data_IF_558959949937
#
_entry.id   IF_558959949937
#
_cell.length_a   1.000
_cell.length_b   1.000
_cell.length_c   1.000
_cell.angle_alpha   90.00
_cell.angle_beta   90.00
_cell.angle_gamma   90.00
#
_symmetry.space_group_name_H-M   'P 1'
#
loop_
_entity.id
_entity.type
_entity.pdbx_description
1 polymer ?
#
# COMPACT_ATOMS: atom_id res chain seq x y z
N UNK A 1 -24.80 24.80 -14.92
CA UNK A 1 -24.72 23.70 -14.27
C UNK A 1 -23.80 22.32 -14.87
N UNK A 2 -23.89 22.17 -16.36
CA UNK A 2 -22.76 21.00 -16.97
C UNK A 2 -21.50 21.53 -16.19
N UNK A 3 -20.56 22.63 -16.20
CA UNK A 3 -19.29 22.77 -15.43
C UNK A 3 -19.36 22.39 -13.99
N UNK A 4 -19.89 22.74 -13.40
CA UNK A 4 -19.94 22.71 -12.06
C UNK A 4 -20.38 21.09 -11.87
N UNK A 5 -21.39 20.05 -12.47
CA UNK A 5 -21.31 18.86 -12.63
C UNK A 5 -19.96 18.01 -13.32
N UNK A 6 -19.21 18.85 -13.87
CA UNK A 6 -17.97 17.75 -14.61
C UNK A 6 -16.84 18.51 -13.38
N UNK A 7 -16.73 19.45 -12.74
CA UNK A 7 -15.69 19.60 -11.82
C UNK A 7 -16.10 18.77 -10.47
N UNK A 8 -17.26 18.65 -10.28
CA UNK A 8 -17.32 17.81 -9.37
C UNK A 8 -16.54 16.31 -9.42
N UNK A 9 -17.06 15.53 -10.27
CA UNK A 9 -17.03 14.70 -11.36
C UNK A 9 -15.52 13.87 -11.08
N UNK A 10 -14.54 15.45 -11.42
CA UNK A 10 -13.35 15.22 -11.29
C UNK A 10 -12.50 15.66 -10.08
N UNK A 11 -12.71 16.38 -9.54
CA UNK A 11 -11.99 17.08 -8.31
C UNK A 11 -12.41 16.41 -6.88
N UNK A 12 -13.54 15.92 -7.02
CA UNK A 12 -13.74 14.72 -5.83
C UNK A 12 -13.14 13.37 -6.05
N UNK A 13 -13.05 13.09 -7.07
CA UNK A 13 -12.15 11.91 -7.05
C UNK A 13 -10.83 12.26 -6.88
N UNK A 14 -10.31 13.22 -7.43
CA UNK A 14 -8.79 13.08 -7.21
C UNK A 14 -8.80 13.89 -5.48
N UNK A 15 -9.11 14.62 -5.25
CA UNK A 15 -9.21 14.67 -4.11
C UNK A 15 -9.35 13.31 -3.10
N UNK A 16 -10.15 12.41 -3.30
CA UNK A 16 -9.99 11.05 -2.32
C UNK A 16 -8.35 10.49 -2.83
N UNK A 17 -8.48 10.52 -4.15
CA UNK A 17 -6.91 9.86 -4.43
C UNK A 17 -5.63 10.63 -3.67
N UNK A 18 -5.82 11.80 -3.43
CA UNK A 18 -4.75 12.41 -3.31
C UNK A 18 -4.86 12.20 -1.62
N UNK A 19 -6.27 11.92 -0.92
CA UNK A 19 -6.12 11.73 0.53
C UNK A 19 -5.56 10.09 1.02
N UNK A 20 -5.67 9.31 -0.53
CA UNK A 20 -5.32 7.74 -0.45
C UNK A 20 -3.97 7.64 -0.37
N UNK A 21 -3.05 8.54 -1.11
CA UNK A 21 -1.86 8.27 -1.86
C UNK A 21 -0.76 8.88 -0.32
N UNK A 22 -1.69 10.10 0.00
CA UNK A 22 -0.87 10.82 1.51
C UNK A 22 -1.23 9.48 2.38
N UNK A 23 -2.31 8.75 2.57
CA UNK A 23 -1.76 7.70 3.61
C UNK A 23 -0.64 6.49 3.40
N UNK A 24 0.32 6.89 2.51
CA UNK A 24 1.55 6.20 2.45
C UNK A 24 2.57 7.07 2.80
N UNK A 25 3.07 6.58 4.09
CA UNK A 25 3.63 7.38 5.44
C UNK A 25 5.43 6.92 4.82
N UNK A 26 5.57 6.21 4.16
CA UNK A 26 6.95 5.30 4.24
C UNK A 26 7.66 6.30 2.12
N UNK A 27 6.66 7.03 1.75
CA UNK A 27 6.73 7.06 0.24
C UNK A 27 7.25 6.28 -0.60
N UNK A 28 6.75 4.97 -0.32
CA UNK A 28 7.57 3.93 -1.30
C UNK A 28 6.97 4.42 -2.81
N UNK A 29 5.37 4.49 -2.24
CA UNK A 29 4.85 5.25 -3.79
C UNK A 29 5.47 6.32 -4.57
N UNK A 30 5.81 5.24 -6.03
CA UNK A 30 6.40 6.90 -6.56
C UNK A 30 5.01 7.80 -7.01
N UNK A 31 5.01 9.31 -6.75
CA UNK A 31 4.37 9.74 -7.97
C UNK A 31 4.08 9.81 -9.25
N UNK A 32 5.28 9.42 -9.49
CA UNK A 32 5.14 9.34 -11.38
C UNK A 32 4.09 8.01 -11.83
N UNK A 33 4.34 6.51 -10.37
CA UNK A 33 3.69 5.79 -11.27
C UNK A 33 2.19 5.67 -10.55
N UNK A 34 1.64 6.65 -9.71
CA UNK A 34 0.59 7.22 -9.43
C UNK A 34 -0.26 7.90 -10.49
N UNK A 35 0.74 8.47 -11.00
CA UNK A 35 0.10 9.17 -12.43
C UNK A 35 0.31 8.74 -13.22
N UNK A 36 1.03 7.63 -13.47
CA UNK A 36 0.95 6.65 -14.80
C UNK A 36 -0.28 5.82 -14.82
N UNK A 37 -0.42 5.38 -13.29
CA UNK A 37 -1.61 4.29 -13.26
C UNK A 37 -2.88 5.41 -13.61
N UNK A 38 -3.29 6.46 -12.83
CA UNK A 38 -4.39 7.29 -13.19
C UNK A 38 -4.70 7.28 -14.74
N UNK A 39 -3.25 8.20 -15.80
CA UNK A 39 -3.42 8.09 -16.88
C UNK A 39 -4.02 7.15 -17.70
N UNK A 40 -3.34 5.70 -16.66
CA UNK A 40 -3.38 4.40 -17.91
C UNK A 40 -5.01 4.30 -17.81
N UNK A 41 -5.63 4.14 -16.60
CA UNK A 41 -7.03 4.27 -16.19
C UNK A 41 -8.01 5.15 -17.20
N UNK A 42 -7.71 6.24 -17.53
CA UNK A 42 -8.01 7.21 -18.28
C UNK A 42 -7.90 7.11 -19.57
N UNK A 43 -7.13 6.11 -20.17
CA UNK A 43 -6.79 5.19 -21.44
C UNK A 43 -7.78 4.27 -21.18
N UNK A 44 -7.71 3.32 -20.33
CA UNK A 44 -8.68 1.79 -20.44
C UNK A 44 -9.97 2.40 -20.36
N UNK A 45 -10.59 3.29 -19.97
CA UNK A 45 -11.78 3.91 -20.57
C UNK A 45 -12.22 3.94 -21.89
N UNK A 46 -11.40 4.59 -23.00
CA UNK A 46 -11.56 5.19 -24.29
C UNK A 46 -11.61 3.85 -24.38
N UNK A 47 -10.60 2.76 -24.73
CA UNK A 47 -10.22 1.48 -25.22
C UNK A 47 -11.87 0.84 -24.61
N UNK A 48 -12.08 0.37 -23.49
CA UNK A 48 -13.50 -0.36 -22.89
C UNK A 48 -14.42 0.30 -23.80
N UNK A 49 -14.94 1.88 -23.72
CA UNK A 49 -15.89 2.41 -23.77
C UNK A 49 -15.95 2.32 -25.68
N UNK A 50 -15.07 2.19 -26.51
CA UNK A 50 -14.93 2.06 -27.69
C UNK A 50 -15.01 0.29 -28.29
N UNK A 51 -14.53 -0.71 -27.36
CA UNK A 51 -15.14 -1.75 -27.66
C UNK A 51 -16.72 -2.50 -27.26
N UNK A 52 -17.35 -1.64 -26.18
CA UNK A 52 -18.40 -1.64 -25.68
C UNK A 52 -19.22 -0.93 -26.95
N UNK A 53 -18.81 -0.28 -27.09
CA UNK A 53 -20.00 0.34 -28.59
C UNK A 53 -19.86 -0.33 -29.64
N UNK A 54 -18.69 -0.75 -30.33
CA UNK A 54 -18.53 -1.44 -31.40
C UNK A 54 -19.22 -3.46 -31.26
N UNK A 55 -19.32 -3.81 -30.00
CA UNK A 55 -19.98 -5.38 -29.75
C UNK A 55 -21.85 -4.71 -29.63
N UNK A 56 -21.93 -3.18 -29.03
CA UNK A 56 -23.64 -3.34 -28.97
C UNK A 56 -23.78 -2.63 -30.69
N UNK A 57 -23.25 -2.06 -31.28
CA UNK A 57 -23.53 -1.37 -32.19
C UNK A 57 -23.48 -1.86 -34.18
N UNK A 58 -22.85 -3.66 -33.67
CA UNK A 58 -22.78 -4.11 -34.56
C UNK A 58 -23.45 -5.48 -34.09
N UNK A 59 -24.68 -5.38 -33.19
CA UNK A 59 -25.49 -6.08 -33.00
C UNK A 59 -24.85 -8.02 -31.87
N UNK A 60 -23.35 -7.54 -31.63
CA UNK A 60 -22.80 -8.89 -31.43
C UNK A 60 -23.76 -9.43 -30.18
N UNK A 61 -23.60 -8.30 -28.85
CA UNK A 61 -24.26 -8.57 -27.78
C UNK A 61 -25.56 -7.29 -27.73
N UNK A 62 -26.08 -7.71 -26.42
CA UNK A 62 -27.06 -6.92 -25.78
C UNK A 62 -26.64 -5.71 -25.25
N UNK A 63 -26.96 -4.41 -25.32
CA UNK A 63 -26.60 -3.87 -24.34
C UNK A 63 -26.78 -4.09 -22.56
N UNK A 64 -27.78 -4.66 -22.61
CA UNK A 64 -28.78 -4.47 -21.33
C UNK A 64 -26.96 -5.47 -20.52
N UNK A 65 -26.76 -6.75 -21.45
CA UNK A 65 -26.02 -8.10 -21.04
C UNK A 65 -24.22 -7.57 -21.10
N UNK A 66 -24.10 -6.49 -22.08
CA UNK A 66 -23.17 -5.64 -22.13
C UNK A 66 -22.80 -5.07 -20.85
N UNK A 67 -23.75 -4.51 -20.26
CA UNK A 67 -23.41 -2.92 -19.04
C UNK A 67 -23.38 -4.02 -18.28
N UNK A 68 -24.34 -5.34 -18.44
CA UNK A 68 -24.32 -6.17 -16.86
C UNK A 68 -23.25 -7.03 -16.53
N UNK A 69 -22.16 -7.35 -17.12
CA UNK A 69 -21.30 -8.32 -17.44
C UNK A 69 -20.55 -8.35 -18.19
N UNK A 70 -19.90 -8.31 -19.73
CA UNK A 70 -18.95 -7.92 -20.21
C UNK A 70 -18.31 -6.73 -20.10
N UNK A 71 -18.83 -5.49 -20.00
CA UNK A 71 -18.19 -4.44 -19.45
C UNK A 71 -17.36 -4.31 -18.42
N UNK A 72 -18.14 -4.91 -17.18
CA UNK A 72 -17.33 -4.93 -15.80
C UNK A 72 -15.99 -5.54 -16.18
N UNK A 73 -16.44 -7.28 -16.78
CA UNK A 73 -14.89 -8.07 -17.07
C UNK A 73 -13.41 -7.43 -17.68
N UNK A 74 -14.36 -6.86 -19.02
CA UNK A 74 -13.26 -5.90 -20.06
C UNK A 74 -12.55 -4.61 -18.85
N UNK A 75 -13.49 -3.99 -18.32
CA UNK A 75 -12.48 -3.03 -17.77
C UNK A 75 -11.70 -3.25 -16.83
N UNK A 76 -12.38 -3.96 -16.20
CA UNK A 76 -11.28 -4.49 -14.83
C UNK A 76 -9.96 -5.11 -15.40
N UNK A 77 -9.96 -6.02 -16.88
CA UNK A 77 -8.46 -6.77 -17.80
C UNK A 77 -8.10 -5.79 -18.12
N UNK A 78 -8.45 -4.75 -18.50
CA UNK A 78 -7.86 -3.29 -19.18
C UNK A 78 -7.21 -2.38 -18.56
N UNK A 79 -7.46 -2.18 -17.19
CA UNK A 79 -7.12 -1.63 -16.33
C UNK A 79 -6.14 -2.03 -15.63
N UNK A 80 -5.60 -3.40 -15.62
CA UNK A 80 -4.93 -4.40 -14.71
C UNK A 80 -3.86 -4.03 -15.44
N UNK A 81 -4.14 -4.07 -17.09
CA UNK A 81 -2.82 -4.52 -17.80
C UNK A 81 -1.37 -3.23 -17.31
N UNK A 82 -1.48 -1.92 -17.02
CA UNK A 82 -0.51 -1.37 -16.13
C UNK A 82 0.48 -2.20 -14.94
N UNK A 83 -0.36 -2.60 -14.33
CA UNK A 83 0.07 -3.46 -13.24
C UNK A 83 1.41 -4.50 -13.66
N UNK A 84 0.42 -4.92 -14.85
CA UNK A 84 1.38 -6.37 -15.07
C UNK A 84 3.15 -5.82 -15.15
N UNK A 85 2.72 -4.36 -15.66
CA UNK A 85 4.60 -4.21 -15.57
C UNK A 85 4.88 -3.09 -14.72
N UNK A 86 4.13 -2.30 -13.54
CA UNK A 86 4.25 -2.00 -12.29
C UNK A 86 4.90 -2.87 -11.39
N UNK A 87 4.69 -3.74 -11.36
CA UNK A 87 4.67 -5.00 -10.71
C UNK A 87 6.24 -5.57 -10.82
N UNK A 88 6.51 -5.02 -11.58
CA UNK A 88 8.00 -5.75 -11.91
C UNK A 88 9.13 -4.55 -12.18
N UNK A 89 8.75 -3.44 -11.24
CA UNK A 89 9.72 -2.02 -10.83
C UNK A 89 9.95 -2.89 -9.58
N UNK A 90 11.67 -2.01 -9.40
CA UNK A 90 12.39 -2.03 -8.42
C UNK A 90 11.57 -1.43 -7.33
N UNK A 91 11.18 -0.74 -7.53
CA UNK A 91 10.23 0.36 -6.76
C UNK A 91 9.43 0.06 -6.21
N UNK A 92 8.49 -0.46 -6.75
CA UNK A 92 7.84 -1.72 -6.29
C UNK A 92 7.75 -2.34 -4.95
N UNK A 93 7.44 -1.69 -3.83
CA UNK A 93 8.06 -2.70 -2.85
C UNK A 93 7.10 -3.66 -2.04
N UNK A 94 5.69 -3.22 -2.21
CA UNK A 94 5.12 -3.98 -0.94
C UNK A 94 3.43 -4.04 -2.09
N UNK A 95 2.30 -4.91 -1.50
CA UNK A 95 1.03 -4.83 -2.16
C UNK A 95 0.58 -3.76 -1.81
N UNK A 96 1.04 -3.01 -0.48
CA UNK A 96 0.44 -1.36 -0.57
C UNK A 96 0.61 -0.28 -1.51
N UNK A 97 1.44 -0.52 -2.44
CA UNK A 97 1.74 -0.12 -3.68
C UNK A 97 1.05 -0.42 -4.28
N UNK A 98 0.62 -1.93 -4.43
CA UNK A 98 -0.21 -2.14 -5.66
C UNK A 98 -1.72 -1.94 -5.69
N UNK A 99 -2.14 -1.60 -4.18
CA UNK A 99 -3.37 -0.75 -3.74
C UNK A 99 -3.83 0.48 -3.70
N UNK A 100 -2.82 1.47 -3.72
CA UNK A 100 -2.59 2.63 -4.47
C UNK A 100 -2.81 3.12 -5.69
N UNK A 101 -1.84 2.09 -6.67
CA UNK A 101 -1.51 2.02 -7.70
C UNK A 101 -3.06 1.82 -8.68
N UNK A 102 -3.84 0.50 -8.01
CA UNK A 102 -5.00 0.04 -8.58
C UNK A 102 -5.84 1.21 -8.12
N UNK A 103 -6.12 2.08 -7.36
CA UNK A 103 -7.13 2.56 -6.60
C UNK A 103 -7.19 4.04 -7.36
N UNK A 104 -5.59 4.57 -8.01
CA UNK A 104 -5.47 4.91 -9.40
C UNK A 104 -6.08 5.13 -10.56
N UNK A 105 -5.77 4.19 -11.09
CA UNK A 105 -6.48 3.37 -12.19
C UNK A 105 -7.61 3.81 -12.32
N UNK A 106 -8.56 2.91 -11.33
CA UNK A 106 -9.67 3.29 -10.99
C UNK A 106 -10.52 4.53 -10.86
N UNK A 107 -9.66 5.37 -10.04
CA UNK A 107 -10.05 6.75 -10.14
C UNK A 107 -10.55 7.71 -11.46
N UNK A 108 -8.98 7.35 -12.40
CA UNK A 108 -9.07 7.73 -13.76
C UNK A 108 -9.63 7.16 -14.43
N UNK A 109 -10.14 5.93 -15.26
CA UNK A 109 -11.05 5.04 -15.20
C UNK A 109 -12.58 5.73 -15.09
N UNK A 110 -12.80 6.31 -13.95
CA UNK A 110 -14.17 6.31 -13.35
C UNK A 110 -14.51 8.03 -13.70
N UNK A 111 -13.40 9.07 -13.58
CA UNK A 111 -13.48 10.25 -14.32
C UNK A 111 -13.96 10.66 -15.60
N UNK A 112 -13.57 9.65 -16.43
CA UNK A 112 -13.72 9.92 -17.78
C UNK A 112 -15.22 9.53 -17.95
N UNK A 113 -15.80 7.84 -17.45
CA UNK A 113 -16.87 7.41 -17.53
C UNK A 113 -17.61 8.63 -16.92
N UNK A 114 -17.57 9.21 -15.91
CA UNK A 114 -18.53 10.29 -15.19
C UNK A 114 -18.88 11.66 -16.07
N UNK A 115 -17.88 11.75 -17.27
CA UNK A 115 -18.18 12.19 -18.30
C UNK A 115 -18.97 11.68 -19.16
N UNK A 116 -19.17 10.61 -19.79
CA UNK A 116 -20.23 10.10 -20.49
C UNK A 116 -20.98 10.10 -19.93
N UNK A 117 -21.38 9.90 -18.70
CA UNK A 117 -22.77 9.68 -18.07
C UNK A 117 -23.39 11.07 -18.33
N UNK A 118 -22.80 12.00 -17.47
CA UNK A 118 -23.10 13.87 -17.49
C UNK A 118 -23.58 13.86 -19.20
N UNK A 119 -22.73 14.03 -19.84
CA UNK A 119 -23.19 14.12 -21.21
C UNK A 119 -24.09 13.74 -21.80
N UNK A 120 -25.06 12.19 -21.56
CA UNK A 120 -25.80 11.43 -21.85
C UNK A 120 -27.36 11.68 -21.13
N UNK A 121 -26.79 12.46 -19.56
CA UNK A 121 -27.79 13.23 -18.58
C UNK A 121 -28.08 14.59 -18.48
N UNK A 122 -27.62 15.15 -19.49
CA UNK A 122 -27.87 16.66 -19.26
C UNK A 122 -28.64 17.07 -18.53
N UNK A 123 -29.66 16.94 -18.52
CA UNK A 123 -30.66 17.33 -17.82
C UNK A 123 -30.69 17.37 -16.40
N UNK A 124 -30.13 16.16 -16.01
CA UNK A 124 -29.70 15.78 -14.73
C UNK A 124 -28.34 15.67 -13.88
N UNK A 125 -27.61 16.48 -14.80
CA UNK A 125 -26.17 16.55 -14.70
C UNK A 125 -25.67 16.34 -13.13
N UNK A 126 -26.05 17.56 -12.68
CA UNK A 126 -25.43 17.54 -11.70
C UNK A 126 -26.01 16.47 -10.37
N UNK A 127 -27.21 15.64 -10.58
CA UNK A 127 -27.77 14.74 -10.02
C UNK A 127 -27.11 13.37 -9.93
N UNK A 128 -26.56 13.42 -11.80
CA UNK A 128 -25.58 12.40 -11.83
C UNK A 128 -24.51 12.92 -11.49
N UNK A 129 -23.52 13.54 -11.24
CA UNK A 129 -22.00 13.55 -10.83
C UNK A 129 -21.90 13.73 -9.59
N UNK A 130 -22.76 13.84 -8.57
CA UNK A 130 -23.12 13.75 -7.34
C UNK A 130 -22.93 11.92 -7.03
N UNK A 131 -24.19 11.90 -7.38
CA UNK A 131 -24.68 10.07 -7.38
C UNK A 131 -23.47 9.14 -7.81
N UNK A 132 -22.89 9.40 -8.81
CA UNK A 132 -21.61 8.60 -9.36
C UNK A 132 -20.56 8.87 -8.70
N UNK A 133 -20.37 10.01 -8.08
CA UNK A 133 -19.16 10.43 -7.11
C UNK A 133 -19.24 9.69 -5.79
N UNK A 134 -19.96 9.54 -5.29
CA UNK A 134 -20.28 8.59 -4.26
C UNK A 134 -20.60 7.10 -4.39
N UNK A 135 -20.32 6.57 -5.45
CA UNK A 135 -20.60 5.23 -5.96
C UNK A 135 -19.94 4.93 -6.60
N UNK A 136 -20.45 4.85 -8.60
CA UNK A 136 -19.52 3.88 -9.15
C UNK A 136 -18.02 4.24 -9.36
N UNK A 137 -17.67 6.19 -9.03
CA UNK A 137 -16.36 5.86 -8.59
C UNK A 137 -15.39 5.02 -7.32
N UNK A 138 -16.22 4.98 -6.66
CA UNK A 138 -15.66 4.32 -5.42
C UNK A 138 -15.38 3.02 -5.54
N UNK A 139 -16.44 2.40 -6.65
CA UNK A 139 -16.68 1.00 -6.89
C UNK A 139 -15.58 0.43 -7.83
N UNK A 140 -15.02 1.31 -8.99
CA UNK A 140 -13.47 1.44 -10.05
C UNK A 140 -12.84 1.27 -8.92
N UNK A 141 -12.46 2.81 -8.09
CA UNK A 141 -11.27 2.23 -7.25
C UNK A 141 -10.84 1.23 -6.54
N UNK A 142 -12.04 0.58 -5.58
CA UNK A 142 -11.80 -1.05 -5.26
C UNK A 142 -11.93 -2.01 -5.86
N UNK A 143 -12.33 -1.97 -7.21
CA UNK A 143 -12.60 -3.10 -7.48
C UNK A 143 -10.93 -3.42 -8.46
N UNK A 144 -10.19 -2.25 -8.78
CA UNK A 144 -8.89 -2.07 -9.16
C UNK A 144 -7.93 -1.95 -8.31
N UNK A 145 -8.38 -1.23 -6.79
CA UNK A 145 -7.24 -2.02 -6.07
C UNK A 145 -7.48 -3.46 -5.17
N UNK A 146 -8.32 -3.74 -5.24
CA UNK A 146 -8.54 -5.32 -5.21
C UNK A 146 -7.66 -6.07 -5.76
N UNK A 147 -7.48 -5.67 -7.44
CA UNK A 147 -6.68 -6.51 -8.56
C UNK A 147 -5.02 -5.82 -8.08
N UNK A 148 -4.94 -4.76 -7.51
CA UNK A 148 -3.69 -3.95 -7.44
C UNK A 148 -2.63 -4.90 -6.64
N UNK A 149 -4.17 -5.12 -5.52
CA UNK A 149 -3.63 -5.69 -3.48
C UNK A 149 -3.05 -7.06 -4.16
N UNK A 150 -3.65 -7.77 -5.13
CA UNK A 150 -3.59 -9.42 -5.78
C UNK A 150 -2.01 -9.50 -6.42
N UNK A 151 -1.99 -8.29 -7.66
CA UNK A 151 -0.54 -8.31 -8.57
C UNK A 151 0.64 -8.13 -7.20
N UNK A 152 -0.01 -7.12 -6.54
CA UNK A 152 1.55 -6.81 -5.70
C UNK A 152 2.17 -8.35 -4.15
N UNK A 153 0.93 -8.59 -4.10
CA UNK A 153 0.77 -10.40 -2.93
C UNK A 153 1.55 -11.15 -4.16
N UNK A 154 1.13 -10.99 -5.14
CA UNK A 154 1.74 -12.27 -5.92
C UNK A 154 3.04 -12.04 -6.56
N UNK A 155 3.52 -10.81 -5.80
CA UNK A 155 4.94 -10.73 -6.92
C UNK A 155 5.91 -11.48 -5.69
N UNK A 156 5.64 -12.00 -4.21
CA UNK A 156 6.43 -12.59 -3.43
C UNK A 156 6.08 -14.08 -3.43
N UNK A 157 5.04 -14.70 -4.45
CA UNK A 157 4.16 -16.41 -4.20
C UNK A 157 5.45 -16.71 -5.53
N UNK A 158 5.79 -17.87 -4.79
CA UNK A 158 6.25 -19.04 -5.72
C UNK A 158 5.00 -19.18 -7.03
N UNK A 159 5.37 -19.73 -8.37
CA UNK A 159 5.33 -19.56 -9.39
C UNK A 159 3.81 -20.02 -9.43
N UNK A 160 3.50 -21.17 -8.90
CA UNK A 160 2.19 -22.21 -8.56
C UNK A 160 1.04 -21.31 -8.10
N UNK A 161 1.50 -20.36 -6.76
CA UNK A 161 0.68 -19.47 -5.89
C UNK A 161 0.30 -18.04 -6.29
N UNK A 162 1.24 -17.51 -7.32
CA UNK A 162 1.40 -16.53 -7.87
C UNK A 162 -0.49 -16.72 -8.71
N UNK A 163 -0.40 -17.38 -10.15
CA UNK A 163 -1.50 -16.92 -10.66
C UNK A 163 -2.51 -17.27 -9.79
N UNK A 164 -2.88 -18.50 -8.99
CA UNK A 164 -4.25 -18.09 -7.90
C UNK A 164 -4.57 -16.74 -7.52
N UNK A 165 -3.66 -16.19 -6.73
CA UNK A 165 -3.36 -14.99 -6.18
C UNK A 165 -4.56 -13.77 -7.54
N UNK A 166 -3.18 -13.58 -8.03
CA UNK A 166 -4.14 -13.19 -9.19
C UNK A 166 -5.78 -13.15 -9.70
N UNK A 167 -5.30 -14.74 -10.20
CA UNK A 167 -7.27 -15.27 -10.68
C UNK A 167 -7.92 -14.27 -9.47
N UNK A 168 -7.69 -14.53 -8.36
CA UNK A 168 -8.77 -14.55 -6.85
C UNK A 168 -8.78 -12.62 -7.42
N UNK A 169 -7.90 -12.00 -7.18
CA UNK A 169 -7.79 -10.74 -7.03
C UNK A 169 -8.92 -10.37 -8.12
N UNK A 170 -9.20 -10.83 -9.55
CA UNK A 170 -9.98 -10.80 -10.27
C UNK A 170 -10.88 -11.21 -10.45
N UNK A 171 -10.99 -12.22 -9.85
CA UNK A 171 -12.56 -12.93 -9.71
C UNK A 171 -13.44 -11.58 -8.39
N UNK A 172 -12.67 -11.45 -7.58
CA UNK A 172 -13.21 -10.26 -6.86
C UNK A 172 -13.73 -9.54 -6.72
N UNK A 173 -12.42 -8.69 -7.96
CA UNK A 173 -12.66 -6.89 -8.13
C UNK A 173 -14.04 -7.26 -9.04
N UNK A 174 -14.08 -7.89 -10.42
CA UNK A 174 -14.94 -8.14 -11.20
C UNK A 174 -16.40 -8.28 -10.68
N UNK A 175 -15.96 -9.56 -9.77
CA UNK A 175 -17.74 -9.74 -8.97
C UNK A 175 -18.12 -8.66 -8.44
N UNK A 176 -17.20 -7.39 -7.83
CA UNK A 176 -17.74 -6.46 -7.18
C UNK A 176 -18.43 -5.35 -7.92
N UNK A 177 -17.79 -5.55 -9.26
CA UNK A 177 -18.29 -4.58 -10.33
C UNK A 177 -19.22 -5.30 -10.93
N UNK A 178 -19.45 -6.09 -11.58
CA UNK A 178 -20.57 -7.03 -12.03
C UNK A 178 -21.85 -6.88 -10.60
N UNK A 179 -21.71 -7.32 -9.90
CA UNK A 179 -22.63 -7.13 -8.79
C UNK A 179 -23.47 -5.28 -8.91
N UNK A 180 -22.34 -4.60 -8.53
CA UNK A 180 -22.72 -3.32 -8.53
C UNK A 180 -23.36 -2.55 -9.80
N UNK A 181 -22.93 -2.83 -10.79
CA UNK A 181 -23.69 -2.55 -12.20
C UNK A 181 -25.53 -3.03 -12.14
N UNK A 182 -24.73 -4.68 -11.83
CA UNK A 182 -26.54 -5.30 -11.51
C UNK A 182 -27.55 -4.39 -10.81
N UNK A 183 -27.23 -4.28 -9.39
CA UNK A 183 -27.61 -3.33 -8.56
C UNK A 183 -28.49 -2.20 -8.82
N UNK A 184 -27.54 -1.00 -9.95
CA UNK A 184 -27.74 0.09 -10.41
C UNK A 184 -28.78 -0.22 -11.64
N UNK A 185 -28.97 -1.51 -12.23
CA UNK A 185 -29.19 -1.71 -13.20
C UNK A 185 -31.26 -1.67 -13.27
N UNK A 186 -31.08 -2.52 -11.74
CA UNK A 186 -32.32 -3.24 -11.32
C UNK A 186 -33.53 -2.43 -9.94
N UNK A 187 -32.57 -1.34 -9.35
CA UNK A 187 -33.33 -1.08 -8.50
C UNK A 187 -33.68 0.46 -8.97
N UNK A 188 -34.85 0.45 -8.52
CA UNK A 188 -35.88 1.67 -8.64
C UNK A 188 -35.11 2.94 -7.63
N UNK A 189 -35.28 4.27 -8.76
CA UNK A 189 -34.77 5.55 -8.30
C UNK A 189 -34.69 5.86 -7.20
N UNK A 190 -35.56 5.54 -5.70
CA UNK A 190 -35.97 5.90 -4.63
C UNK A 190 -34.44 5.97 -3.93
N UNK A 191 -34.49 4.57 -3.50
CA UNK A 191 -33.41 3.99 -2.45
C UNK A 191 -31.91 3.67 -3.24
N UNK A 192 -31.76 3.70 -4.64
CA UNK A 192 -30.43 3.08 -4.96
C UNK A 192 -29.49 4.30 -4.97
N UNK A 193 -29.59 5.54 -4.31
CA UNK A 193 -28.66 6.72 -4.16
C UNK A 193 -28.13 6.05 -2.65
N UNK A 194 -29.05 5.45 -2.02
CA UNK A 194 -28.16 5.32 -0.91
C UNK A 194 -27.70 3.98 -0.57
N UNK A 195 -28.10 3.04 -1.57
CA UNK A 195 -27.34 1.47 -1.66
C UNK A 195 -26.51 1.73 -2.09
N UNK A 196 -26.18 2.31 -3.49
CA UNK A 196 -24.80 2.67 -4.59
C UNK A 196 -24.14 3.33 -3.50
N UNK A 197 -24.36 4.35 -2.76
CA UNK A 197 -23.29 5.25 -2.05
C UNK A 197 -22.93 4.50 -0.84
N UNK A 198 -23.45 3.37 0.13
CA UNK A 198 -23.51 2.60 1.03
C UNK A 198 -21.99 1.93 0.01
N UNK A 199 -22.90 0.89 -0.89
CA UNK A 199 -21.11 0.38 -1.39
C UNK A 199 -19.97 0.79 -1.71
N UNK A 200 -20.04 1.86 -2.22
CA UNK A 200 -19.37 2.72 -2.57
C UNK A 200 -17.89 3.18 -1.35
N UNK A 201 -18.69 3.77 -0.34
CA UNK A 201 -18.09 3.90 0.79
C UNK A 201 -17.65 2.95 1.52
N UNK A 202 -18.38 1.87 1.64
CA UNK A 202 -17.85 0.53 2.01
C UNK A 202 -16.54 -0.15 1.98
N UNK A 203 -16.19 -0.11 -0.08
CA UNK A 203 -15.05 0.00 -0.84
C UNK A 203 -14.13 0.61 -0.39
N UNK A 204 -14.20 1.52 0.02
CA UNK A 204 -13.38 2.75 0.26
C UNK A 204 -12.54 2.42 1.59
N UNK A 205 -13.06 2.18 2.51
CA UNK A 205 -12.90 1.76 3.87
C UNK A 205 -12.11 0.72 3.58
N UNK A 206 -12.66 -0.37 3.21
CA UNK A 206 -11.85 -1.82 3.16
C UNK A 206 -10.70 -1.27 2.37
N UNK A 207 -10.41 -0.44 1.44
CA UNK A 207 -8.81 -0.23 0.80
C UNK A 207 -8.30 0.66 1.62
N UNK A 208 -8.94 1.22 2.48
CA UNK A 208 -8.01 2.06 3.44
C UNK A 208 -7.84 1.25 4.59
N UNK A 209 -8.69 0.70 5.23
CA UNK A 209 -8.26 -0.56 6.16
C UNK A 209 -7.07 -0.93 5.50
N UNK A 210 -7.03 -1.86 4.49
CA UNK A 210 -6.07 -2.86 3.66
C UNK A 210 -4.71 -2.40 3.86
N UNK A 211 -4.48 -0.94 3.36
CA UNK A 211 -3.36 -0.01 2.98
C UNK A 211 -3.17 -0.01 4.48
N UNK A 212 -3.94 0.76 5.64
CA UNK A 212 -3.10 1.06 7.08
C UNK A 212 -2.58 0.09 7.70
N UNK A 213 -3.46 -1.41 7.30
CA UNK A 213 -3.00 -2.71 8.00
C UNK A 213 -1.83 -3.04 7.35
N UNK A 214 -1.43 -3.14 6.16
CA UNK A 214 -0.47 -3.28 5.36
C UNK A 214 1.32 -2.34 5.88
N UNK A 215 0.82 -1.19 6.00
CA UNK A 215 2.07 -0.33 6.52
C UNK A 215 1.91 -0.73 8.14
N UNK A 216 1.01 -1.16 8.49
CA UNK A 216 1.45 -1.31 9.89
C UNK A 216 2.26 -2.83 9.96
N UNK A 217 2.21 -3.69 9.10
CA UNK A 217 3.17 -4.94 8.80
C UNK A 217 4.42 -4.32 8.54
N UNK A 218 4.31 -3.97 7.48
CA UNK A 218 5.83 -3.18 7.25
C UNK A 218 6.23 -2.51 7.76
N UNK A 219 5.64 -1.74 9.22
CA UNK A 219 6.41 -1.04 10.51
C UNK A 219 7.33 -2.35 10.66
N UNK A 220 6.44 -3.62 11.23
CA UNK A 220 7.65 -4.42 11.70
C UNK A 220 8.37 -4.82 11.12
N UNK A 221 8.35 -5.39 9.95
CA UNK A 221 9.39 -5.77 9.20
C UNK A 221 10.42 -4.66 8.65
N UNK A 222 10.55 -3.49 8.96
CA UNK A 222 11.59 -2.69 8.96
C UNK A 222 12.24 -2.76 10.19
N UNK A 223 12.30 -3.19 11.40
CA UNK A 223 12.43 -3.57 13.10
C UNK A 223 13.24 -4.63 13.02
N UNK A 224 13.03 -5.76 12.23
CA UNK A 224 13.84 -7.40 12.15
C UNK A 224 15.13 -6.68 10.99
N UNK A 225 15.00 -6.06 10.10
CA UNK A 225 15.77 -5.63 8.73
C UNK A 225 16.74 -4.76 9.40
N UNK A 226 16.80 -3.31 9.44
CA UNK A 226 17.49 -2.42 9.80
C UNK A 226 18.83 -2.76 10.99
N UNK A 227 19.78 -2.67 10.46
CA UNK A 227 21.24 -2.87 11.48
C UNK A 227 22.24 -2.47 10.68
N UNK A 228 23.47 -2.97 11.37
CA UNK A 228 24.81 -2.21 11.33
C UNK A 228 25.37 -2.41 9.87
N UNK A 229 24.75 -3.69 9.15
CA UNK A 229 25.28 -4.00 7.67
C UNK A 229 24.75 -2.44 6.80
N UNK A 230 23.75 -1.61 7.06
CA UNK A 230 23.24 -0.50 6.51
C UNK A 230 23.62 0.40 7.09
N UNK A 231 24.74 0.72 7.58
CA UNK A 231 25.14 2.03 8.64
C UNK A 231 24.07 2.59 9.18
N UNK A 232 22.60 1.90 10.06
CA UNK A 232 22.07 2.79 10.74
C UNK A 232 22.18 2.47 12.20
N UNK A 233 22.05 2.87 12.85
CA UNK A 233 21.97 2.68 14.13
C UNK A 233 20.59 2.24 14.90
N UNK A 234 20.63 1.46 15.87
CA UNK A 234 19.73 1.02 16.61
C UNK A 234 18.70 2.21 16.65
N UNK A 235 18.86 3.18 17.40
CA UNK A 235 18.38 4.83 18.08
C UNK A 235 17.94 5.28 16.31
N UNK A 236 18.58 5.34 15.25
CA UNK A 236 18.13 5.45 14.18
C UNK A 236 17.06 4.90 13.70
N UNK A 237 16.98 3.53 13.83
CA UNK A 237 16.14 2.18 13.24
C UNK A 237 14.44 2.61 14.00
N UNK A 238 14.78 2.76 15.48
CA UNK A 238 13.33 2.85 16.34
C UNK A 238 12.97 4.18 15.64
N UNK A 239 13.46 5.04 15.26
CA UNK A 239 13.12 6.42 14.69
C UNK A 239 11.48 6.34 13.77
N UNK A 240 12.45 5.24 12.73
CA UNK A 240 11.98 5.00 11.63
C UNK A 240 10.06 4.19 11.94
N UNK A 241 10.02 3.48 12.95
CA UNK A 241 8.54 3.14 13.79
C UNK A 241 7.82 4.15 13.52
N UNK A 242 8.09 4.98 14.43
CA UNK A 242 7.36 6.42 14.37
C UNK A 242 6.96 7.39 13.93
N UNK A 243 7.36 6.74 12.56
CA UNK A 243 7.29 8.18 11.22
C UNK A 243 5.46 8.73 11.43
N UNK A 244 4.66 8.22 11.77
CA UNK A 244 3.10 8.89 11.94
C UNK A 244 3.01 10.17 12.98
N UNK A 245 3.96 9.67 13.94
CA UNK A 245 4.14 10.92 15.36
C UNK A 245 6.03 11.76 15.12
N UNK A 246 5.76 11.74 13.56
CA UNK A 246 7.81 12.43 13.73
C UNK A 246 7.52 13.83 13.51
N UNK A 247 6.01 14.26 13.28
CA UNK A 247 6.07 16.02 13.27
C UNK A 247 6.48 16.08 14.92
N UNK A 248 5.84 15.18 15.78
CA UNK A 248 6.10 15.21 17.42
C UNK A 248 7.57 15.23 18.03
N UNK A 249 7.89 13.85 17.09
CA UNK A 249 9.71 13.11 17.61
C UNK A 249 10.53 14.28 17.25
N UNK A 250 10.23 15.15 15.78
CA UNK A 250 10.86 16.11 15.16
C UNK A 250 10.51 17.68 16.10
N UNK A 251 9.89 17.71 16.91
CA UNK A 251 9.24 19.40 17.23
C UNK A 251 10.81 19.74 18.40
N UNK A 252 11.41 19.18 19.09
CA UNK A 252 12.19 19.30 20.00
C UNK A 252 13.78 19.85 18.80
N UNK A 253 13.83 18.58 17.99
CA UNK A 253 14.72 19.01 16.59
C UNK A 253 14.65 20.53 16.06
N UNK A 254 12.94 21.14 15.75
CA UNK A 254 12.76 22.03 14.92
C UNK A 254 12.93 23.39 15.63
N UNK A 255 12.98 23.19 16.96
CA UNK A 255 12.92 24.31 18.17
C UNK A 255 14.32 24.58 18.20
N UNK A 256 15.16 23.41 17.83
CA UNK A 256 16.74 23.69 18.84
C UNK A 256 17.33 24.02 17.19
N UNK A 257 17.21 23.39 15.86
CA UNK A 257 18.01 23.87 14.97
C UNK A 257 17.10 24.22 13.82
N UNK A 258 15.82 25.03 13.85
CA UNK A 258 14.70 25.17 12.46
C UNK A 258 14.02 24.05 12.06
N UNK A 259 13.11 24.87 11.60
CA UNK A 259 12.36 24.11 10.59
C UNK A 259 13.02 23.36 9.79
N UNK A 260 13.90 23.94 8.97
CA UNK A 260 14.52 23.37 7.65
C UNK A 260 15.30 21.82 8.02
N UNK A 261 15.87 22.34 9.08
CA UNK A 261 17.06 21.14 9.62
C UNK A 261 16.54 20.11 9.80
N UNK A 262 15.02 20.16 10.84
CA UNK A 262 13.87 19.28 10.78
C UNK A 262 13.80 18.39 9.68
N UNK A 263 13.09 19.05 8.24
CA UNK A 263 12.76 18.28 7.35
C UNK A 263 13.79 17.83 6.53
N UNK A 264 15.10 18.22 6.88
CA UNK A 264 15.99 17.36 6.41
C UNK A 264 16.34 16.02 7.21
N UNK A 265 15.76 15.96 8.32
CA UNK A 265 16.07 14.65 9.22
C UNK A 265 14.74 13.96 8.87
N UNK A 266 13.89 14.27 8.80
CA UNK A 266 12.64 13.83 8.02
C UNK A 266 13.06 12.93 6.87
N UNK A 267 13.59 13.84 6.01
CA UNK A 267 13.94 13.19 4.41
C UNK A 267 14.95 11.88 4.34
N UNK A 268 15.80 12.52 5.53
CA UNK A 268 16.63 11.39 5.94
C UNK A 268 16.19 9.79 6.60
N UNK A 269 15.45 10.31 7.43
CA UNK A 269 14.93 8.92 8.27
C UNK A 269 13.83 8.22 7.05
N UNK A 270 12.93 9.11 6.34
CA UNK A 270 12.41 8.87 5.36
C UNK A 270 13.34 7.42 4.21
N UNK A 271 14.31 8.35 3.96
CA UNK A 271 15.04 7.36 3.06
C UNK A 271 15.34 6.06 3.76
N UNK A 272 15.76 6.49 5.33
CA UNK A 272 16.51 4.91 5.77
C UNK A 272 15.48 3.89 6.44
N UNK A 273 13.81 4.90 6.03
CA UNK A 273 12.72 3.02 5.96
C UNK A 273 12.55 3.11 4.90
N UNK A 274 12.81 3.62 3.75
CA UNK A 274 12.27 3.03 2.39
C UNK A 274 13.38 1.79 2.18
N UNK A 275 14.89 2.07 2.55
CA UNK A 275 16.07 0.96 2.43
C UNK A 275 15.69 -0.08 3.27
N UNK A 276 15.25 -0.17 4.55
CA UNK A 276 14.88 -1.50 5.19
C UNK A 276 13.47 -2.27 4.64
N UNK A 277 12.48 -1.39 4.49
CA UNK A 277 11.60 -2.04 3.59
C UNK A 277 11.85 -2.64 2.51
N UNK A 278 12.74 -2.31 1.38
CA UNK A 278 13.40 -2.53 0.19
C UNK A 278 14.55 -4.34 0.16
N UNK A 279 14.70 -3.90 1.47
CA UNK A 279 15.84 -4.77 2.25
C UNK A 279 15.01 -6.25 2.02
N UNK A 280 13.66 -6.28 3.31
CA UNK A 280 12.94 -7.13 3.55
C UNK A 280 12.11 -7.72 1.91
N UNK A 281 11.98 -7.05 0.89
CA UNK A 281 11.52 -7.24 -0.30
C UNK A 281 12.14 -8.13 -0.87
N UNK A 282 13.58 -7.82 -0.95
CA UNK A 282 14.67 -8.31 -1.31
C UNK A 282 14.61 -9.94 -1.03
N UNK A 283 14.55 -10.24 -0.24
CA UNK A 283 14.61 -11.64 1.19
C UNK A 283 13.42 -12.47 0.07
N UNK A 284 12.68 -11.68 0.03
CA UNK A 284 10.82 -12.00 -0.54
C UNK A 284 11.22 -12.32 -1.94
N UNK A 285 12.10 -12.02 -2.92
CA UNK A 285 11.93 -12.20 -4.61
C UNK A 285 12.56 -13.57 -4.97
N UNK A 286 12.22 -13.90 -6.11
CA UNK A 286 12.78 -15.23 -6.46
C UNK A 286 13.53 -15.05 -7.69
N UNK A 287 13.23 -13.88 -8.79
CA UNK A 287 13.67 -13.46 -9.72
C UNK A 287 14.97 -13.03 -9.94
N UNK A 288 16.03 -13.35 -10.43
CA UNK A 288 17.30 -13.22 -10.49
C UNK A 288 17.47 -11.66 -11.07
N UNK A 289 16.86 -11.63 -12.26
CA UNK A 289 16.74 -10.05 -12.71
C UNK A 289 16.05 -8.81 -12.33
N UNK A 290 14.61 -9.53 -11.26
CA UNK A 290 14.07 -8.38 -10.21
C UNK A 290 15.33 -8.31 -9.16
N UNK A 291 15.76 -9.40 -8.52
CA UNK A 291 16.88 -9.19 -7.00
C UNK A 291 17.73 -8.33 -7.97
N UNK A 292 18.56 -8.25 -8.97
CA UNK A 292 19.45 -7.35 -9.14
C UNK A 292 19.15 -5.85 -9.35
N UNK A 293 18.13 -5.72 -9.60
CA UNK A 293 17.59 -4.70 -9.94
C UNK A 293 16.98 -3.64 -9.12
N UNK A 294 16.42 -4.30 -8.01
CA UNK A 294 16.22 -4.42 -6.61
C UNK A 294 17.41 -3.65 -6.00
N UNK A 295 18.40 -4.53 -5.82
CA UNK A 295 19.75 -4.02 -5.04
C UNK A 295 20.17 -2.52 -6.13
N UNK A 296 20.27 -2.77 -7.12
CA UNK A 296 20.11 -0.71 -7.96
C UNK A 296 19.84 -0.30 -7.57
N UNK A 297 18.86 0.02 -7.30
CA UNK A 297 17.92 0.96 -6.58
C UNK A 297 18.43 1.26 -5.10
N UNK A 298 18.57 0.01 -4.19
CA UNK A 298 18.95 0.24 -2.81
C UNK A 298 20.27 0.58 -2.75
N UNK A 299 20.93 0.93 -3.84
CA UNK A 299 22.54 1.07 -3.95
C UNK A 299 21.94 2.75 -4.00
N UNK A 300 21.51 2.92 -4.94
CA UNK A 300 21.09 4.59 -5.29
C UNK A 300 20.24 5.11 -3.72
N UNK A 301 19.42 4.84 -3.59
CA UNK A 301 19.00 4.96 -2.02
C UNK A 301 19.99 4.97 -0.84
N UNK A 302 20.87 4.25 -0.90
CA UNK A 302 21.76 4.58 0.24
C UNK A 302 22.44 5.39 -0.34
N UNK A 303 23.03 5.91 -1.33
CA UNK A 303 23.82 7.11 -1.73
C UNK A 303 23.09 8.31 -1.30
N UNK A 304 21.63 8.62 -1.65
CA UNK A 304 21.20 9.52 -1.51
C UNK A 304 21.07 9.97 0.24
N UNK A 305 20.66 8.58 1.04
CA UNK A 305 20.52 8.48 2.44
C UNK A 305 21.87 9.11 2.89
N UNK A 306 23.09 8.74 2.76
CA UNK A 306 24.16 9.37 2.59
C UNK A 306 24.35 10.95 2.63
N UNK A 307 23.99 11.59 1.52
CA UNK A 307 23.88 12.36 0.93
C UNK A 307 23.11 13.04 1.98
N UNK A 308 21.85 12.44 2.04
CA UNK A 308 20.83 13.16 3.15
C UNK A 308 21.50 13.36 4.80
N UNK A 309 22.17 12.64 5.27
CA UNK A 309 22.70 12.48 6.48
C UNK A 309 24.04 13.20 6.40
N UNK A 310 24.60 13.75 5.17
CA UNK A 310 26.11 15.09 5.67
C UNK A 310 25.33 15.97 5.16
N UNK A 311 24.15 16.51 4.61
CA UNK A 311 23.47 17.84 4.88
C UNK A 311 22.85 18.16 6.46
N UNK A 312 22.47 17.06 6.97
CA UNK A 312 21.84 17.34 8.32
C UNK A 312 22.95 17.47 9.40
N UNK A 313 24.04 17.33 9.10
CA UNK A 313 25.45 17.25 10.04
C UNK A 313 25.49 16.53 11.28
N UNK A 314 26.66 16.78 11.57
CA UNK A 314 27.16 15.53 12.75
C UNK A 314 26.56 16.11 14.02
N UNK A 315 26.56 17.29 14.47
CA UNK A 315 25.77 17.69 15.82
C UNK A 315 24.19 17.41 15.93
N UNK A 316 23.45 17.24 14.75
CA UNK A 316 22.22 17.45 14.42
C UNK A 316 21.68 15.61 14.38
N UNK A 317 22.94 14.86 14.01
CA UNK A 317 22.68 13.37 14.50
C UNK A 317 22.49 12.58 15.42
N UNK A 318 24.10 13.65 15.78
CA UNK A 318 24.59 13.03 17.39
C UNK A 318 23.11 13.50 18.57
N UNK A 319 22.48 14.67 18.46
CA UNK A 319 21.20 14.83 19.26
C UNK A 319 20.19 14.16 18.62
N UNK A 320 19.82 13.53 17.18
CA UNK A 320 18.55 12.78 17.01
C UNK A 320 19.33 11.65 17.81
N UNK A 321 20.22 10.75 17.78
CA UNK A 321 20.62 9.83 18.65
C UNK A 321 20.25 9.85 19.99
N UNK A 322 20.38 10.86 21.04
CA UNK A 322 20.18 11.03 22.34
C UNK A 322 18.80 11.48 22.86
N UNK A 323 17.44 11.51 21.62
CA UNK A 323 16.33 11.51 21.50
C UNK A 323 16.14 10.17 21.66
N UNK A 324 16.39 9.20 21.27
CA UNK A 324 16.19 8.02 20.83
C UNK A 324 17.81 6.87 21.97
N UNK A 325 17.58 6.64 22.97
CA UNK A 325 18.68 5.70 23.36
C UNK A 325 18.39 4.06 22.60
N UNK A 326 19.96 3.47 22.73
CA UNK A 326 19.75 2.33 22.32
C UNK A 326 19.51 1.10 23.17
N UNK A 327 18.41 1.64 24.41
CA UNK A 327 18.07 0.52 25.10
C UNK A 327 16.52 0.36 24.14
N UNK A 328 16.05 1.54 24.04
CA UNK A 328 14.72 0.78 23.69
C UNK A 328 14.91 -0.63 22.30
N UNK A 329 15.40 -1.28 22.17
CA UNK A 329 15.71 -2.22 21.12
C UNK A 329 14.75 -3.24 21.85
N UNK A 330 13.47 -4.06 21.05
CA UNK A 330 12.68 -5.18 21.46
C UNK A 330 13.36 -6.40 21.78
N UNK A 331 14.41 -6.43 21.04
CA UNK A 331 15.15 -7.66 21.64
C UNK A 331 15.40 -7.58 22.82
N UNK A 332 16.15 -6.56 24.02
CA UNK A 332 16.46 -6.52 24.85
C UNK A 332 14.80 -6.55 25.81
N UNK A 333 13.95 -5.99 25.69
CA UNK A 333 12.62 -6.31 26.01
C UNK A 333 12.03 -7.60 25.80
N UNK A 334 12.05 -8.79 24.88
CA UNK A 334 12.04 -9.89 24.67
C UNK A 334 12.05 -10.74 25.49
N UNK A 335 14.34 -10.48 24.96
CA UNK A 335 14.98 -11.48 26.03
C UNK A 335 14.91 -11.65 27.43
N UNK A 336 14.19 -9.75 27.84
CA UNK A 336 13.85 -9.50 29.43
C UNK A 336 12.85 -10.47 29.65
N UNK A 337 11.65 -10.58 28.87
CA UNK A 337 10.08 -11.20 28.82
C UNK A 337 10.55 -12.52 28.46
N UNK A 338 10.85 -13.28 27.54
CA UNK A 338 12.17 -14.89 28.09
C UNK A 338 12.91 -14.96 29.30
N UNK A 339 13.56 -13.75 29.90
CA UNK A 339 14.46 -14.50 30.57
C UNK A 339 13.49 -14.77 32.24
N UNK A 340 12.00 -13.33 31.89
CA UNK A 340 10.90 -13.50 33.36
C UNK A 340 10.28 -14.68 33.25
N UNK A 341 10.00 -14.80 31.78
CA UNK A 341 9.35 -16.14 31.40
C UNK A 341 10.25 -17.54 32.01
N UNK A 342 11.17 -17.48 31.87
CA UNK A 342 12.43 -18.68 32.07
C UNK A 342 12.30 -18.67 33.90
N UNK A 343 12.38 -17.07 34.81
CA UNK A 343 12.41 -17.18 35.78
C UNK A 343 10.99 -17.58 36.61
N UNK A 344 9.95 -17.19 36.21
CA UNK A 344 8.68 -17.99 36.45
C UNK A 344 8.02 -19.30 36.28
N UNK A 345 8.86 -19.82 35.24
CA UNK A 345 8.54 -21.21 34.71
C UNK A 345 10.18 -22.47 35.80
N UNK A 346 10.42 -22.07 36.16
CA UNK A 346 11.54 -23.00 37.46
C UNK A 346 12.40 -23.44 36.70
N UNK A 347 12.05 -23.79 35.40
CA UNK A 347 13.18 -25.10 34.50
C UNK A 347 14.55 -25.30 34.19
N UNK A 348 15.63 -23.32 34.18
CA UNK A 348 16.41 -23.23 33.62
C UNK A 348 17.54 -23.50 35.43
N UNK A 349 16.36 -23.18 36.32
CA UNK A 349 17.25 -23.66 37.99
C UNK A 349 17.25 -24.93 37.57
N UNK A 350 16.15 -25.67 38.13
CA UNK A 350 16.08 -27.18 38.01
C UNK A 350 16.83 -28.03 37.35
N UNK A 351 17.25 -27.74 35.93
CA UNK A 351 17.64 -28.45 34.67
C UNK A 351 18.82 -28.39 35.26
N UNK A 352 19.95 -26.72 35.87
CA UNK A 352 20.83 -27.14 36.85
C UNK A 352 21.34 -27.54 37.97
N UNK A 353 20.32 -27.52 38.56
CA UNK A 353 20.45 -28.36 40.11
C UNK A 353 20.81 -29.80 39.83
N UNK A 354 19.43 -30.18 38.94
CA UNK A 354 19.73 -31.88 38.35
C UNK A 354 21.34 -32.01 37.76
N UNK A 355 21.90 -31.45 36.93
CA UNK A 355 23.10 -31.50 36.59
C UNK A 355 24.42 -31.38 37.10
N UNK A 356 23.92 -30.69 37.97
CA UNK A 356 24.44 -30.87 39.45
C UNK A 356 25.02 -32.08 40.10
N UNK A 357 23.58 -32.28 40.73
CA UNK A 357 23.49 -33.49 41.32
C UNK A 357 23.95 -34.83 40.75
N UNK A 358 23.86 -34.82 39.44
CA UNK A 358 24.30 -35.73 38.43
C UNK A 358 26.20 -35.76 38.71
N UNK A 359 26.57 -34.77 38.50
CA UNK A 359 27.68 -34.52 38.73
C UNK A 359 27.79 -35.37 39.93
N UNK A 360 27.84 -34.36 41.09
CA UNK A 360 28.40 -34.99 42.31
C UNK A 360 27.80 -36.60 42.54
N UNK A 361 27.24 -37.27 41.97
CA UNK A 361 26.80 -38.70 42.03
C UNK A 361 27.93 -39.75 41.68
N UNK A 362 28.50 -39.21 40.18
CA UNK A 362 29.32 -39.58 39.68
C UNK A 362 30.97 -39.44 40.43
N UNK A 363 30.99 -38.56 40.86
CA UNK A 363 32.24 -38.09 41.70
C UNK A 363 32.41 -38.64 42.96
N UNK A 364 30.81 -39.35 43.37
CA UNK A 364 31.06 -40.29 44.73
C UNK A 364 31.40 -41.69 44.36
N UNK A 365 31.21 -42.09 43.32
CA UNK A 365 30.73 -43.56 42.57
C UNK A 365 32.55 -43.96 42.43
N UNK A 366 33.68 -42.81 41.82
CA UNK A 366 35.06 -42.77 41.59
C UNK A 366 35.91 -42.90 42.62
N UNK A 367 35.77 -42.96 44.29
CA UNK A 367 36.55 -42.40 45.00
C UNK A 367 35.97 -43.67 46.01
#
# INVERSE_FOLDING_TARGET
MALIAYAIAALIPLLVLYIIYSLDLYRTGTFRYTLLSFLWGSLAFLLASSINRYLIGNGVLERLTVVQFTAPIMEELLKALVLIYLVRRPKFTYFVDGAIYGFAIGIGFAIFENFEYINTASAAALGTAIGRVISTNLIHATASAIIGIAFGLARFHRTAGRGLVIALGFVIGMALHIGFNNLVTRVESGPLLLYAGAVGIAGLLLIAWAIRRGLTEEKVWIEETLGEADRVTTGEAAVVHRLNDLELILAPLAQRFGPHKASQIEAFLTLQARLGIMRKTLDKLQDEKTITAVQTEMDTVREEMDAARQEVGTYAMMYLRSIFPADDSPLWSSLENSISENKSSGKLWGTLESQMSERKATESSQA
#
